data_IF_415763427792
#
_entry.id   IF_415763427792
#
_cell.length_a   1.000
_cell.length_b   1.000
_cell.length_c   1.000
_cell.angle_alpha   90.00
_cell.angle_beta   90.00
_cell.angle_gamma   90.00
#
_symmetry.space_group_name_H-M   'P 1'
#
loop_
_entity.id
_entity.type
_entity.pdbx_description
1 polymer ?
#
# COMPACT_ATOMS: atom_id res chain seq x y z
N UNK A 1 -9.90 -5.77 4.06
CA UNK A 1 -10.96 -4.97 5.01
C UNK A 1 -9.56 -4.56 6.71
N UNK A 2 -9.48 -6.10 6.77
CA UNK A 2 -8.70 -5.92 7.64
C UNK A 2 -7.12 -4.48 7.76
N UNK A 3 -6.49 -4.90 7.06
CA UNK A 3 -5.27 -4.34 6.37
C UNK A 3 -5.67 -3.18 6.29
N UNK A 4 -6.50 -2.30 5.51
CA UNK A 4 -6.54 -0.56 5.56
C UNK A 4 -6.81 -0.39 7.29
N UNK A 5 -8.05 -1.14 8.45
CA UNK A 5 -8.33 -0.75 9.41
C UNK A 5 -6.61 -0.76 10.00
N UNK A 6 -6.09 -1.98 10.03
CA UNK A 6 -4.96 -1.98 10.85
C UNK A 6 -4.08 -0.98 10.67
N UNK A 7 -3.53 -0.76 9.29
CA UNK A 7 -3.01 0.64 8.54
C UNK A 7 -3.65 1.93 9.31
N UNK A 8 -4.41 2.47 8.98
CA UNK A 8 -5.07 3.82 9.51
C UNK A 8 -5.05 3.65 10.80
N UNK A 9 -5.76 3.14 11.93
CA UNK A 9 -5.07 2.56 12.79
C UNK A 9 -3.20 2.85 13.74
N UNK A 10 -2.85 2.07 13.01
CA UNK A 10 -1.39 2.32 13.40
C UNK A 10 -0.71 3.76 13.17
N UNK A 11 -0.90 4.01 11.35
CA UNK A 11 -0.66 5.50 11.19
C UNK A 11 -1.22 6.73 11.73
N UNK A 12 -2.35 6.48 12.08
CA UNK A 12 -3.02 7.63 12.93
C UNK A 12 -2.35 7.43 14.61
N UNK A 13 -2.52 6.41 14.80
CA UNK A 13 -1.43 6.48 16.69
C UNK A 13 -0.50 7.24 16.72
N UNK A 14 0.20 6.45 15.51
CA UNK A 14 1.35 6.89 15.68
C UNK A 14 1.90 8.77 15.64
N UNK A 15 0.65 9.29 15.10
CA UNK A 15 0.51 10.93 15.32
C UNK A 15 -0.31 11.22 16.35
N UNK A 16 -0.61 10.79 16.97
CA UNK A 16 -1.47 10.87 18.43
C UNK A 16 -2.90 11.43 17.84
N UNK A 17 -3.49 10.87 16.45
CA UNK A 17 -4.62 11.42 15.88
C UNK A 17 -5.41 10.45 15.99
N UNK A 18 -7.22 10.37 16.42
CA UNK A 18 -7.88 9.77 16.38
C UNK A 18 -8.78 9.29 15.16
N UNK A 19 -8.55 7.94 14.19
CA UNK A 19 -9.33 8.28 13.39
C UNK A 19 -10.76 7.45 13.65
N UNK A 20 -11.63 7.93 12.73
CA UNK A 20 -12.73 7.85 13.29
C UNK A 20 -13.35 7.11 11.50
N UNK A 21 -14.36 5.59 11.43
CA UNK A 21 -14.26 5.39 10.24
C UNK A 21 -16.25 4.86 10.45
N UNK A 22 -16.76 6.32 10.08
CA UNK A 22 -18.22 6.48 10.13
C UNK A 22 -19.03 5.12 9.30
N UNK A 23 -18.30 4.27 7.68
CA UNK A 23 -19.08 3.31 7.36
C UNK A 23 -18.98 2.25 8.34
N UNK A 24 -18.23 2.23 9.36
CA UNK A 24 -18.38 0.28 9.94
C UNK A 24 -19.35 0.87 11.01
N UNK A 25 -20.33 1.99 11.47
CA UNK A 25 -21.17 1.98 12.36
C UNK A 25 -22.30 1.07 12.50
N UNK A 26 -22.41 0.18 13.41
CA UNK A 26 -22.90 -1.06 13.33
C UNK A 26 -24.58 -0.65 12.79
N UNK A 27 -25.17 0.43 13.28
CA UNK A 27 -26.71 0.85 12.86
C UNK A 27 -26.38 0.88 11.40
N UNK A 28 -25.63 1.60 10.56
CA UNK A 28 -25.66 1.57 9.18
C UNK A 28 -25.34 0.37 8.39
N UNK A 29 -24.53 -0.85 9.44
CA UNK A 29 -24.43 -2.17 8.53
C UNK A 29 -25.88 -2.70 8.78
N UNK A 30 -26.82 -3.00 9.21
CA UNK A 30 -27.75 -2.90 9.76
C UNK A 30 -28.79 -2.87 8.91
N UNK A 31 -28.84 -1.77 8.91
CA UNK A 31 -29.49 -0.53 7.70
C UNK A 31 -29.24 -1.37 6.37
N UNK A 32 -27.90 -1.54 6.03
CA UNK A 32 -27.35 -2.06 4.67
C UNK A 32 -27.63 -3.04 4.42
N UNK A 33 -27.57 -4.12 5.51
CA UNK A 33 -28.14 -5.58 5.37
C UNK A 33 -29.77 -5.62 5.42
N UNK A 34 -30.80 -5.00 5.49
CA UNK A 34 -32.25 -4.35 5.48
C UNK A 34 -32.76 -4.37 3.99
N UNK A 35 -31.67 -3.52 3.02
CA UNK A 35 -32.02 -2.86 1.69
C UNK A 35 -31.61 -4.05 0.28
N UNK A 36 -33.18 -4.60 -0.10
CA UNK A 36 -32.89 -5.28 -1.20
C UNK A 36 -31.75 -5.00 -1.92
N UNK A 37 -30.91 -6.31 -2.72
CA UNK A 37 -29.57 -6.07 -3.09
C UNK A 37 -29.32 -4.98 -4.54
N UNK A 38 -31.02 -5.33 -4.91
CA UNK A 38 -30.83 -4.45 -6.29
C UNK A 38 -30.90 -2.97 -6.21
N UNK A 39 -31.60 -2.59 -4.93
CA UNK A 39 -31.30 -0.99 -4.37
C UNK A 39 -29.73 -0.22 -4.12
N UNK A 40 -28.49 -1.66 -3.65
CA UNK A 40 -27.35 -1.14 -3.39
C UNK A 40 -26.64 -1.15 -4.42
N UNK A 41 -27.34 -2.36 -5.73
CA UNK A 41 -26.14 -2.05 -7.10
C UNK A 41 -27.15 -2.59 -8.37
N UNK A 42 -27.39 -1.99 -9.35
CA UNK A 42 -27.85 -1.54 -10.61
C UNK A 42 -27.61 -1.24 -11.61
N UNK A 43 -27.53 -2.04 -12.80
CA UNK A 43 -27.63 -1.80 -13.76
C UNK A 43 -25.63 -1.13 -14.28
N UNK A 44 -25.10 -2.02 -13.44
CA UNK A 44 -23.43 -2.39 -13.59
C UNK A 44 -22.79 -1.16 -13.17
N UNK A 45 -23.91 -0.09 -11.76
CA UNK A 45 -23.36 0.95 -10.76
C UNK A 45 -23.45 0.42 -9.73
N UNK A 46 -22.52 0.86 -9.33
CA UNK A 46 -22.48 0.45 -7.60
C UNK A 46 -22.94 1.20 -6.29
N UNK A 47 -22.96 1.14 -5.15
CA UNK A 47 -23.27 2.22 -4.63
C UNK A 47 -24.55 3.29 -4.39
N UNK A 48 -25.65 2.58 -4.91
CA UNK A 48 -26.69 3.29 -5.98
C UNK A 48 -27.56 4.18 -4.59
N UNK A 49 -27.46 3.92 -4.05
CA UNK A 49 -28.27 4.09 -2.80
C UNK A 49 -27.85 5.52 -1.99
N UNK A 50 -26.35 5.08 -1.48
CA UNK A 50 -25.57 5.84 -1.13
C UNK A 50 -24.98 7.29 -2.27
N UNK A 51 -25.11 7.11 -3.41
CA UNK A 51 -25.19 8.27 -4.78
C UNK A 51 -26.17 8.79 -4.62
N UNK A 52 -27.68 8.37 -4.33
CA UNK A 52 -29.10 8.75 -4.46
C UNK A 52 -28.81 9.73 -3.16
N UNK A 53 -28.80 9.16 -1.41
CA UNK A 53 -28.61 9.55 -0.47
C UNK A 53 -27.55 11.28 -0.75
N UNK A 54 -26.11 11.07 -1.37
CA UNK A 54 -25.42 12.11 -1.27
C UNK A 54 -25.66 13.45 -2.64
N UNK A 55 -27.48 12.98 -3.37
CA UNK A 55 -27.48 14.19 -4.38
C UNK A 55 -27.81 15.74 -3.58
N UNK A 56 -27.80 15.64 -2.95
CA UNK A 56 -27.88 17.43 -2.52
C UNK A 56 -26.34 17.82 -2.09
N UNK A 57 -25.88 16.70 -1.76
CA UNK A 57 -24.43 17.11 -0.73
C UNK A 57 -23.22 17.45 -2.21
N UNK A 58 -23.18 16.12 -2.53
CA UNK A 58 -22.30 16.32 -3.89
C UNK A 58 -22.24 16.52 -5.22
N UNK A 59 -21.46 17.15 -5.80
CA UNK A 59 -21.47 17.70 -7.12
C UNK A 59 -22.17 16.41 -7.94
N UNK A 60 -22.68 16.31 -9.15
CA UNK A 60 -22.90 15.46 -10.44
C UNK A 60 -21.61 14.68 -10.74
N UNK A 61 -20.56 15.61 -10.98
CA UNK A 61 -19.44 14.83 -11.80
C UNK A 61 -18.74 13.94 -10.01
N UNK A 62 -18.82 14.11 -9.53
CA UNK A 62 -18.00 13.49 -8.25
C UNK A 62 -19.24 12.00 -7.75
N UNK A 63 -20.22 12.69 -7.51
CA UNK A 63 -21.35 11.53 -7.26
C UNK A 63 -21.81 10.62 -8.20
N UNK A 64 -21.26 10.34 -9.52
CA UNK A 64 -21.66 9.55 -10.58
C UNK A 64 -20.17 9.14 -11.24
N UNK A 65 -19.60 9.26 -10.88
CA UNK A 65 -17.92 8.54 -11.19
C UNK A 65 -18.10 7.30 -11.30
N UNK A 66 -17.70 6.52 -12.11
CA UNK A 66 -17.78 4.98 -12.14
C UNK A 66 -16.45 4.66 -12.16
N UNK A 67 -15.06 5.25 -12.41
CA UNK A 67 -14.00 4.49 -12.11
C UNK A 67 -13.87 4.47 -10.71
N UNK A 68 -13.84 3.54 -10.29
CA UNK A 68 -13.78 2.73 -8.54
C UNK A 68 -11.80 2.70 -8.21
N UNK A 69 -11.34 3.35 -7.66
CA UNK A 69 -9.93 3.55 -6.98
C UNK A 69 -10.71 3.48 -5.93
N UNK A 70 -8.95 2.16 -5.77
CA UNK A 70 -8.79 1.94 -4.66
C UNK A 70 -7.82 2.66 -3.76
N UNK A 71 -7.52 2.67 -2.57
CA UNK A 71 -6.36 3.49 -1.81
C UNK A 71 -5.10 2.72 -2.14
N UNK A 72 -4.88 2.94 -3.60
CA UNK A 72 -3.65 2.63 -3.98
C UNK A 72 -2.45 3.47 -3.86
N UNK A 73 -1.65 3.12 -3.31
CA UNK A 73 -0.32 3.91 -2.71
C UNK A 73 0.63 4.69 -4.28
N UNK A 74 0.42 5.66 -4.86
CA UNK A 74 0.84 6.06 -6.45
C UNK A 74 2.83 5.40 -6.12
N UNK A 75 3.08 4.43 -5.72
CA UNK A 75 4.03 3.74 -5.78
C UNK A 75 4.95 3.82 -7.08
N UNK A 76 4.25 4.03 -8.52
CA UNK A 76 4.81 4.47 -9.44
C UNK A 76 5.31 6.02 -9.56
N UNK A 77 4.48 6.98 -9.19
CA UNK A 77 4.91 8.37 -9.02
C UNK A 77 6.17 8.45 -8.20
N UNK A 78 6.40 7.77 -6.66
CA UNK A 78 7.15 7.26 -6.07
C UNK A 78 8.83 7.45 -5.95
N UNK A 79 9.03 5.85 -7.04
CA UNK A 79 9.84 5.48 -7.57
C UNK A 79 10.04 6.52 -8.88
N UNK A 80 9.62 7.45 -8.96
CA UNK A 80 9.90 8.62 -10.50
C UNK A 80 10.78 9.39 -9.02
N UNK A 81 10.40 10.06 -7.97
CA UNK A 81 10.93 10.64 -7.11
C UNK A 81 11.41 10.16 -5.75
N UNK A 82 11.84 10.21 -5.09
CA UNK A 82 12.35 10.19 -3.52
C UNK A 82 12.83 8.77 -3.39
N UNK A 83 11.89 7.68 -3.44
CA UNK A 83 11.92 6.39 -3.33
C UNK A 83 12.77 5.43 -4.69
N UNK A 84 12.59 6.66 -5.66
CA UNK A 84 13.69 5.77 -6.69
C UNK A 84 14.81 5.84 -6.34
N UNK A 85 15.33 7.33 -5.81
CA UNK A 85 16.43 7.69 -5.25
C UNK A 85 17.04 7.06 -4.13
N UNK A 86 16.52 6.17 -3.58
CA UNK A 86 16.62 5.11 -2.23
C UNK A 86 16.81 3.85 -3.00
N UNK A 87 15.86 3.47 -3.82
CA UNK A 87 16.07 2.56 -4.38
C UNK A 87 17.29 2.26 -5.16
N UNK A 88 17.75 3.34 -6.26
CA UNK A 88 19.08 3.45 -6.77
C UNK A 88 20.53 2.85 -6.07
N UNK A 89 20.08 3.82 -4.56
CA UNK A 89 21.27 3.83 -3.81
C UNK A 89 21.23 2.33 -3.03
N UNK A 90 20.54 1.73 -2.67
CA UNK A 90 20.09 0.43 -2.55
C UNK A 90 20.56 -0.82 -3.62
N UNK A 91 20.01 -0.53 -4.99
CA UNK A 91 20.97 -1.22 -6.09
C UNK A 91 22.07 -0.94 -6.38
N UNK A 92 22.32 0.16 -6.25
CA UNK A 92 23.92 0.38 -6.23
C UNK A 92 24.48 -0.41 -5.17
N UNK A 93 24.62 -0.81 -4.22
CA UNK A 93 24.68 -1.42 -2.86
C UNK A 93 25.66 -2.32 -3.35
N UNK A 94 26.92 -3.16 -2.62
CA UNK A 94 27.42 -3.99 -2.79
C UNK A 94 26.63 -4.95 -1.85
N UNK A 95 26.26 -4.90 -0.82
CA UNK A 95 25.13 -6.20 0.13
C UNK A 95 24.47 -6.15 -0.78
N UNK A 96 23.37 -5.69 -1.90
CA UNK A 96 22.39 -6.06 -2.39
C UNK A 96 23.28 -7.02 -3.25
N UNK A 97 24.41 -6.66 -4.08
CA UNK A 97 24.74 -7.33 -5.04
C UNK A 97 25.00 -8.49 -4.69
N UNK A 98 25.67 -8.87 -3.75
CA UNK A 98 26.76 -9.99 -3.16
C UNK A 98 25.68 -11.12 -2.75
N UNK A 99 24.19 -10.71 -2.11
CA UNK A 99 23.07 -11.63 -1.62
C UNK A 99 22.62 -12.49 -2.76
N UNK A 100 22.34 -11.67 -4.08
CA UNK A 100 22.17 -12.89 -4.89
C UNK A 100 20.70 -12.99 -4.93
N UNK A 101 19.82 -12.42 -4.59
CA UNK A 101 18.29 -12.94 -4.91
C UNK A 101 18.13 -12.41 -5.96
N UNK A 102 18.16 -10.97 -6.15
CA UNK A 102 17.90 -10.26 -7.51
C UNK A 102 19.06 -10.07 -8.21
N UNK A 103 19.36 -10.01 -9.49
CA UNK A 103 20.05 -9.62 -10.17
C UNK A 103 20.18 -8.08 -10.03
N UNK A 104 21.43 -7.57 -10.10
CA UNK A 104 21.69 -5.97 -9.51
C UNK A 104 21.76 -5.36 -10.98
N UNK A 105 22.15 -5.80 -12.02
CA UNK A 105 22.40 -5.35 -13.09
C UNK A 105 20.49 -4.87 -13.39
N UNK A 106 20.10 -5.98 -13.97
CA UNK A 106 18.75 -5.98 -13.69
C UNK A 106 17.38 -5.42 -13.18
N UNK A 107 17.82 -5.13 -12.23
CA UNK A 107 16.77 -4.30 -10.98
C UNK A 107 16.89 -2.50 -11.69
N UNK A 108 18.34 -2.35 -11.48
CA UNK A 108 18.97 -0.85 -12.11
C UNK A 108 18.39 -0.25 -12.90
N UNK A 109 18.47 -1.49 -14.45
CA UNK A 109 17.77 -0.93 -15.55
C UNK A 109 16.16 -0.74 -15.64
N UNK A 110 15.41 -1.50 -14.78
CA UNK A 110 14.17 -2.01 -14.49
C UNK A 110 14.24 -0.39 -13.67
N UNK A 111 14.80 -0.13 -12.85
CA UNK A 111 14.68 1.14 -12.03
C UNK A 111 15.02 2.77 -13.24
N UNK A 112 15.51 2.53 -14.28
CA UNK A 112 16.30 3.79 -15.17
C UNK A 112 15.11 4.00 -15.93
N UNK A 113 14.76 2.76 -16.46
CA UNK A 113 13.69 2.74 -17.48
C UNK A 113 11.67 2.91 -16.58
N UNK A 114 11.89 2.96 -15.31
CA UNK A 114 10.28 3.34 -14.79
C UNK A 114 10.54 4.57 -14.64
N UNK A 115 11.70 4.95 -13.96
CA UNK A 115 12.00 6.56 -13.87
C UNK A 115 12.33 7.62 -15.28
N UNK A 116 12.38 7.45 -16.67
CA UNK A 116 12.36 7.78 -17.58
C UNK A 116 10.99 7.96 -18.02
N UNK A 117 9.78 6.96 -17.42
CA UNK A 117 8.46 6.69 -18.47
C UNK A 117 8.26 5.62 -19.06
N UNK A 118 9.67 4.98 -19.55
CA UNK A 118 9.59 3.99 -20.57
C UNK A 118 9.02 3.12 -19.95
N UNK A 119 8.40 2.64 -19.36
CA UNK A 119 8.13 1.00 -18.64
C UNK A 119 7.45 1.55 -17.10
N UNK A 120 5.96 0.91 -16.72
CA UNK A 120 5.28 1.25 -15.45
C UNK A 120 5.98 -0.52 -14.48
N UNK A 121 6.44 0.05 -13.83
CA UNK A 121 7.36 -1.23 -12.72
C UNK A 121 7.43 -0.57 -11.22
N UNK A 122 6.21 0.27 -10.81
CA UNK A 122 6.46 0.69 -9.45
C UNK A 122 5.99 -0.39 -8.22
N UNK A 123 4.85 -1.57 -8.93
CA UNK A 123 5.11 -2.69 -7.96
C UNK A 123 6.46 -3.47 -7.23
N UNK A 124 6.96 -3.97 -9.03
CA UNK A 124 7.82 -4.33 -8.83
C UNK A 124 9.58 -4.29 -8.45
N UNK A 125 9.28 -2.71 -7.96
CA UNK A 125 10.87 -2.33 -7.57
C UNK A 125 10.28 -1.82 -6.70
N UNK A 126 9.23 -1.82 -5.77
CA UNK A 126 8.86 -2.26 -4.20
C UNK A 126 8.93 -3.10 -3.81
N UNK A 127 8.53 -4.45 -4.48
CA UNK A 127 8.77 -5.78 -3.59
C UNK A 127 10.22 -6.17 -3.63
N UNK A 128 11.13 -5.82 -4.71
CA UNK A 128 12.65 -5.69 -4.91
C UNK A 128 13.24 -4.94 -3.33
N UNK A 129 12.72 -3.36 -3.31
CA UNK A 129 13.51 -2.93 -2.52
C UNK A 129 12.87 -3.30 -1.06
N UNK A 130 11.69 -3.33 -1.03
CA UNK A 130 11.17 -3.85 0.54
C UNK A 130 12.08 -5.67 0.85
N UNK A 131 12.29 -6.45 -0.50
CA UNK A 131 12.98 -7.73 0.02
C UNK A 131 14.35 -7.31 0.62
N UNK A 132 14.74 -6.43 -0.12
CA UNK A 132 16.44 -6.02 0.40
C UNK A 132 16.24 -5.33 1.57
N UNK A 133 15.54 -4.57 2.20
CA UNK A 133 15.23 -3.67 3.09
C UNK A 133 15.33 -4.48 4.24
N UNK A 134 14.35 -5.56 4.33
CA UNK A 134 13.75 -6.42 4.85
C UNK A 134 15.29 -7.51 5.33
N UNK A 135 15.80 -7.92 4.26
CA UNK A 135 17.14 -8.80 4.64
C UNK A 135 18.18 -8.00 5.66
N UNK A 136 18.25 -6.40 4.87
CA UNK A 136 19.12 -6.13 6.06
C UNK A 136 18.85 -6.00 7.68
N UNK A 137 17.67 -5.85 7.64
CA UNK A 137 16.86 -5.40 9.34
C UNK A 137 17.17 -7.03 9.48
N UNK A 138 16.83 -8.15 9.19
CA UNK A 138 16.66 -9.13 9.39
C UNK A 138 17.89 -10.27 9.53
N UNK A 139 18.16 -10.17 8.01
CA UNK A 139 19.53 -11.16 8.04
C UNK A 139 20.91 -10.97 8.37
N UNK A 140 21.09 -9.31 8.14
CA UNK A 140 22.34 -8.81 8.55
C UNK A 140 22.46 -8.62 10.06
N UNK A 141 21.26 -8.17 11.02
CA UNK A 141 21.43 -8.43 12.13
C UNK A 141 20.94 -9.63 12.72
N UNK A 142 22.18 -10.01 13.02
CA UNK A 142 22.02 -10.89 13.74
C UNK A 142 21.48 -10.69 15.52
N UNK A 143 20.90 -11.78 15.62
CA UNK A 143 19.65 -11.79 17.20
C UNK A 143 21.29 -12.18 17.97
N UNK A 144 20.89 -11.22 19.07
CA UNK A 144 22.22 -11.69 20.53
C UNK A 144 22.18 -13.40 20.17
N UNK A 145 23.15 -13.67 20.32
CA UNK A 145 23.58 -15.38 20.73
C UNK A 145 22.76 -16.16 21.86
N UNK A 146 22.07 -16.33 22.83
CA UNK A 146 21.99 -15.99 24.35
C UNK A 146 23.05 -16.97 24.44
N UNK A 147 23.84 -16.46 25.59
CA UNK A 147 25.02 -17.00 25.98
C UNK A 147 25.03 -18.18 26.51
N UNK A 148 25.23 -19.03 26.25
CA UNK A 148 25.26 -20.82 26.55
C UNK A 148 26.11 -20.56 27.69
N UNK A 149 25.22 -20.46 29.15
CA UNK A 149 25.81 -20.69 30.08
C UNK A 149 27.10 -22.02 30.03
N UNK A 150 28.26 -21.24 30.09
CA UNK A 150 29.10 -22.56 30.85
C UNK A 150 29.11 -22.80 31.79
N UNK A 151 28.59 -24.47 32.29
CA UNK A 151 29.08 -25.20 33.46
C UNK A 151 29.95 -25.43 32.74
N UNK A 152 31.17 -25.86 33.53
CA UNK A 152 31.75 -26.16 35.04
C UNK A 152 31.18 -27.75 34.99
#
# INVERSE_FOLDING_TARGET
LPELLRYEDRNSMAHSIEARVPFLDYRLAELLFSIPPDALFHRGTTKVVLREALGDIMPPRVRDRRDKLGFVAPGGRFFRGALGELADEVFASRTFADRGFVDAVTARALLARHRSGAHEAGQELWRVLNLELWARAYLDRRPPVPATAAAS
#
